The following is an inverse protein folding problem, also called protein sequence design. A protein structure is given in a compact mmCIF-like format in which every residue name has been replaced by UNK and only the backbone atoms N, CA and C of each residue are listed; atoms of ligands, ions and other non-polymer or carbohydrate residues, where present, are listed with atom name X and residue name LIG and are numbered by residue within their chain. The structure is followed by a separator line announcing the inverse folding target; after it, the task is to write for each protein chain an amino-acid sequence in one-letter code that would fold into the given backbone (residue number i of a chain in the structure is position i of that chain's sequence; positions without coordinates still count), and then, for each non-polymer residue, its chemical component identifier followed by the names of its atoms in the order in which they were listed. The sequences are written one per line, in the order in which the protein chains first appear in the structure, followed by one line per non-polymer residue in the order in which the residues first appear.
data_IF_729034605969
#
_entry.id   IF_729034605969
#
_cell.length_a   1.000
_cell.length_b   1.000
_cell.length_c   1.000
_cell.angle_alpha   90.00
_cell.angle_beta   90.00
_cell.angle_gamma   90.00
#
_symmetry.space_group_name_H-M   'P 1'
#
loop_
_entity.id
_entity.type
_entity.pdbx_description
1 polymer ?
#
# COMPACT_ATOMS: atom_id res chain seq x y z
N UNK A 1 -38.17 -25.32 -18.33
CA UNK A 1 -37.52 -25.24 -17.38
C UNK A 1 -36.27 -24.58 -17.16
N UNK A 2 -36.43 -23.25 -17.41
CA UNK A 2 -35.00 -22.35 -17.76
C UNK A 2 -34.57 -22.69 -15.85
N UNK A 3 -32.77 -22.65 -15.53
CA UNK A 3 -32.27 -22.41 -14.77
C UNK A 3 -31.94 -20.73 -14.40
N UNK A 4 -32.74 -20.64 -13.29
CA UNK A 4 -32.87 -19.64 -12.28
C UNK A 4 -31.77 -19.10 -11.39
N UNK A 5 -30.10 -19.38 -11.57
CA UNK A 5 -29.62 -19.38 -11.29
C UNK A 5 -28.37 -18.67 -11.36
N UNK A 6 -28.59 -17.73 -11.92
CA UNK A 6 -27.39 -16.16 -12.78
C UNK A 6 -27.76 -15.09 -12.49
N UNK A 7 -27.20 -14.15 -11.49
CA UNK A 7 -26.07 -13.35 -12.08
C UNK A 7 -25.61 -12.75 -10.49
N UNK A 8 -24.44 -13.78 -9.68
CA UNK A 8 -24.30 -13.53 -8.62
C UNK A 8 -22.39 -12.82 -8.37
N UNK A 9 -21.91 -13.38 -9.74
CA UNK A 9 -20.65 -12.99 -9.88
C UNK A 9 -20.12 -12.49 -10.78
N UNK A 10 -20.39 -10.76 -10.67
CA UNK A 10 -19.90 -9.91 -10.94
C UNK A 10 -18.69 -9.11 -10.31
N UNK A 11 -17.55 -10.01 -9.80
CA UNK A 11 -16.62 -9.50 -9.03
C UNK A 11 -15.35 -9.50 -9.61
N UNK A 12 -15.63 -9.01 -11.13
CA UNK A 12 -14.40 -8.34 -11.46
C UNK A 12 -13.95 -7.11 -10.90
N UNK A 13 -13.80 -7.14 -9.74
CA UNK A 13 -13.35 -6.14 -8.68
C UNK A 13 -11.76 -6.18 -9.00
N UNK A 14 -10.80 -5.45 -9.86
CA UNK A 14 -10.30 -5.41 -9.20
C UNK A 14 -9.29 -5.24 -8.22
N UNK A 15 -7.88 -6.04 -7.94
CA UNK A 15 -7.73 -6.42 -6.62
C UNK A 15 -7.22 -5.29 -5.68
N UNK A 16 -7.78 -5.21 -4.67
CA UNK A 16 -7.48 -4.12 -3.92
C UNK A 16 -5.98 -4.53 -2.99
N UNK A 17 -5.19 -3.81 -3.50
CA UNK A 17 -3.80 -3.77 -2.83
C UNK A 17 -3.61 -3.52 -1.05
N UNK A 18 -4.56 -2.33 -0.70
CA UNK A 18 -4.19 -2.27 0.96
C UNK A 18 -5.62 -1.16 1.02
N UNK A 19 -6.24 -1.27 2.11
CA UNK A 19 -7.37 0.10 2.46
C UNK A 19 -6.42 1.59 2.58
N UNK A 20 -7.51 2.57 2.33
CA UNK A 20 -6.50 3.99 2.33
C UNK A 20 -7.48 4.22 4.19
N UNK A 21 -6.20 4.73 4.73
CA UNK A 21 -5.68 5.26 5.78
C UNK A 21 -7.06 6.49 6.07
N UNK A 22 -7.15 7.24 5.14
CA UNK A 22 -7.86 8.70 5.06
C UNK A 22 -9.29 8.21 5.29
N UNK A 23 -9.96 7.11 4.38
CA UNK A 23 -11.66 7.07 4.06
C UNK A 23 -11.79 5.92 3.84
N UNK A 24 -11.04 4.57 4.14
CA UNK A 24 -11.19 2.79 4.09
C UNK A 24 -11.26 2.51 3.02
N UNK A 25 -11.78 3.57 1.83
CA UNK A 25 -11.28 3.15 0.25
C UNK A 25 -10.38 2.07 -0.15
N UNK A 26 -10.34 1.36 -1.15
CA UNK A 26 -9.84 0.95 -1.87
C UNK A 26 -8.39 0.80 -2.53
N UNK A 27 -7.54 0.98 -2.34
CA UNK A 27 -6.08 1.30 -3.38
C UNK A 27 -5.72 -0.07 -3.97
N UNK A 28 -5.80 1.13 -5.69
CA UNK A 28 -5.68 0.03 -6.38
C UNK A 28 -4.60 1.02 -7.05
N UNK A 29 -3.73 -0.11 -7.92
CA UNK A 29 -2.49 -0.56 -9.00
C UNK A 29 -2.86 0.58 -9.92
N UNK A 30 -2.14 2.24 -10.08
CA UNK A 30 -2.73 2.99 -11.41
C UNK A 30 -1.43 3.14 -11.94
N UNK A 31 -1.37 3.27 -13.41
CA UNK A 31 -0.39 3.66 -14.17
C UNK A 31 -0.25 5.13 -14.87
N UNK A 32 0.36 5.83 -14.65
CA UNK A 32 0.45 7.52 -15.48
C UNK A 32 0.55 7.21 -16.66
N UNK A 33 -0.57 7.87 -17.79
CA UNK A 33 -0.48 7.85 -19.08
C UNK A 33 0.62 8.88 -19.17
N UNK A 34 0.75 10.06 -18.84
CA UNK A 34 1.80 11.09 -19.04
C UNK A 34 3.25 11.17 -18.96
N UNK A 35 3.70 10.64 -19.76
CA UNK A 35 5.18 10.88 -19.53
C UNK A 35 5.78 9.47 -19.48
N UNK A 36 6.72 8.75 -18.75
CA UNK A 36 7.05 7.93 -18.11
C UNK A 36 5.84 6.74 -17.55
N UNK A 37 5.34 5.73 -18.21
CA UNK A 37 4.50 4.95 -17.56
C UNK A 37 4.54 4.21 -15.83
N UNK A 38 4.60 5.29 -15.07
CA UNK A 38 5.18 5.07 -13.88
C UNK A 38 4.13 4.92 -12.99
N UNK A 39 4.21 3.71 -12.80
CA UNK A 39 3.21 2.78 -11.51
C UNK A 39 3.16 3.53 -10.14
N UNK A 40 1.50 3.86 -10.00
CA UNK A 40 1.54 4.37 -8.91
C UNK A 40 0.26 4.07 -8.22
N UNK A 41 -0.34 3.96 -6.66
CA UNK A 41 -1.07 3.51 -5.98
C UNK A 41 -1.87 4.49 -5.34
N UNK A 42 -3.21 4.69 -5.80
CA UNK A 42 -4.25 5.63 -5.55
C UNK A 42 -5.19 5.02 -4.59
N UNK A 43 -6.28 5.82 -4.05
CA UNK A 43 -7.17 5.64 -3.65
C UNK A 43 -8.15 5.74 -4.73
N UNK A 44 -9.06 4.59 -4.62
CA UNK A 44 -10.62 4.20 -5.78
C UNK A 44 -11.15 5.55 -5.65
N UNK A 45 -11.39 6.09 -4.32
CA UNK A 45 -12.42 7.08 -4.06
C UNK A 45 -11.82 8.55 -4.48
N UNK A 46 -11.39 9.13 -5.32
CA UNK A 46 -10.71 10.33 -6.04
C UNK A 46 -12.08 10.59 -6.47
N UNK A 47 -12.55 12.25 -6.43
CA UNK A 47 -11.77 13.09 -5.83
C UNK A 47 -11.63 13.38 -4.32
N UNK A 48 -12.92 12.47 -3.72
CA UNK A 48 -13.12 12.20 -1.91
C UNK A 48 -11.90 12.11 -1.34
N UNK A 49 -10.80 11.29 -1.90
CA UNK A 49 -10.14 10.99 -1.75
C UNK A 49 -8.60 11.51 -2.03
N UNK A 50 -7.69 12.10 -2.01
CA UNK A 50 -6.45 12.27 -2.42
C UNK A 50 -5.38 12.04 -2.29
N UNK A 51 -5.24 10.44 -1.83
CA UNK A 51 -4.28 9.60 -1.59
C UNK A 51 -3.40 9.15 -2.32
N UNK A 52 -2.63 8.98 -2.57
CA UNK A 52 -1.36 8.74 -3.86
C UNK A 52 -0.08 8.32 -3.23
N UNK A 53 0.72 7.36 -3.34
CA UNK A 53 1.75 6.67 -3.07
C UNK A 53 2.50 6.02 -4.72
N UNK A 54 3.72 6.40 -4.38
CA UNK A 54 4.46 5.84 -5.38
C UNK A 54 5.14 4.36 -4.75
N UNK A 55 5.05 3.95 -3.90
CA UNK A 55 5.57 3.18 -3.38
C UNK A 55 4.43 2.00 -2.85
N UNK A 56 5.22 0.63 -3.11
CA UNK A 56 4.07 -0.59 -3.33
C UNK A 56 3.22 -0.55 -1.92
N UNK A 57 2.26 -0.79 -2.10
CA UNK A 57 1.37 -1.23 -0.51
C UNK A 57 1.71 -2.31 0.06
N UNK A 58 1.83 -3.42 0.85
CA UNK A 58 1.69 -4.36 1.62
C UNK A 58 0.61 -4.58 2.18
N UNK A 59 0.32 -6.15 2.43
CA UNK A 59 -0.80 -6.29 2.77
C UNK A 59 -0.80 -6.44 4.42
N UNK A 60 0.59 -6.10 4.79
CA UNK A 60 0.54 -5.37 6.17
C UNK A 60 0.39 -4.19 6.77
N UNK A 61 -0.99 -4.20 7.27
CA UNK A 61 -0.76 -2.62 8.72
C UNK A 61 -0.22 -2.85 9.85
N UNK A 62 0.19 -1.40 9.96
CA UNK A 62 1.11 -0.67 10.82
C UNK A 62 0.49 -0.45 11.79
N UNK A 63 0.62 -1.53 13.14
CA UNK A 63 0.45 -1.43 14.59
C UNK A 63 -0.03 -0.14 15.25
N UNK A 64 0.97 0.83 14.81
CA UNK A 64 1.00 2.06 15.58
C UNK A 64 0.17 3.28 15.41
N UNK A 65 -0.24 3.29 13.52
CA UNK A 65 -0.96 4.25 13.55
C UNK A 65 -2.54 3.54 12.37
N UNK A 66 -2.28 2.35 12.04
CA UNK A 66 -3.45 1.93 11.32
C UNK A 66 -3.42 2.12 9.98
N UNK A 67 -1.95 2.39 9.29
CA UNK A 67 -2.11 2.32 7.92
C UNK A 67 -1.47 1.58 7.70
N UNK A 68 -1.33 1.25 5.94
CA UNK A 68 -1.24 -0.13 5.64
C UNK A 68 0.73 0.58 5.28
N UNK A 69 1.57 -0.69 5.26
CA UNK A 69 3.10 -0.67 4.97
C UNK A 69 3.42 -0.40 3.65
N UNK A 70 4.31 -0.05 3.63
CA UNK A 70 5.19 0.14 1.60
C UNK A 70 6.45 -0.49 1.70
N UNK A 71 6.94 -1.36 0.94
CA UNK A 71 8.12 -1.67 0.33
C UNK A 71 9.21 -0.26 0.08
N UNK A 72 10.13 0.01 0.81
CA UNK A 72 11.17 1.18 0.89
C UNK A 72 12.82 0.48 0.37
N UNK A 73 13.28 0.66 -0.21
CA UNK A 73 14.33 0.75 -0.95
C UNK A 73 15.98 1.66 0.45
N UNK A 74 16.42 1.28 0.81
CA UNK A 74 17.51 1.49 1.51
C UNK A 74 18.99 1.18 1.50
N UNK A 75 19.50 1.90 1.19
CA UNK A 75 21.09 1.55 1.05
C UNK A 75 21.69 0.32 1.88
N UNK A 76 21.60 0.48 2.91
CA UNK A 76 22.70 -0.13 4.02
C UNK A 76 21.59 -1.30 4.47
N UNK A 77 20.26 -1.42 4.02
CA UNK A 77 19.05 -2.67 4.72
C UNK A 77 18.58 -3.38 3.34
N UNK A 78 18.94 -3.23 2.22
CA UNK A 78 18.00 -3.25 1.62
C UNK A 78 16.64 -2.99 1.68
N UNK A 79 15.64 -3.44 0.76
CA UNK A 79 14.25 -3.18 0.83
C UNK A 79 13.55 -4.10 1.92
N UNK A 80 13.04 -2.97 2.83
CA UNK A 80 12.19 -2.92 4.18
C UNK A 80 11.14 -2.80 4.11
N UNK A 81 10.34 -2.69 4.52
CA UNK A 81 8.93 -2.05 4.58
C UNK A 81 8.66 -1.16 5.94
N UNK A 82 8.07 -0.39 5.27
CA UNK A 82 8.01 0.92 6.06
C UNK A 82 6.93 1.49 6.09
N UNK A 83 6.62 2.01 7.07
CA UNK A 83 5.03 3.00 7.27
C UNK A 83 4.93 3.71 6.24
N UNK A 84 3.89 4.12 5.74
CA UNK A 84 3.37 5.03 4.36
C UNK A 84 3.52 6.44 5.51
N UNK A 85 2.67 6.49 6.72
CA UNK A 85 2.36 8.07 7.54
C UNK A 85 3.98 8.14 7.92
N UNK A 86 4.11 9.91 7.26
CA UNK A 86 5.66 10.85 7.72
C UNK A 86 5.21 10.83 9.30
N UNK A 87 4.65 10.74 10.40
CA UNK A 87 4.69 11.00 11.65
C UNK A 87 4.47 9.42 12.25
N UNK A 88 4.79 8.28 11.24
CA UNK A 88 5.15 6.91 11.92
C UNK A 88 6.58 6.52 11.67
N UNK A 89 7.25 6.41 12.78
CA UNK A 89 8.20 5.97 12.26
C UNK A 89 8.63 4.46 12.27
N UNK A 90 7.45 3.46 11.77
CA UNK A 90 7.64 1.96 11.96
C UNK A 90 8.49 1.85 11.18
N UNK A 91 9.08 0.86 11.30
CA UNK A 91 10.02 0.15 10.03
C UNK A 91 10.26 -1.31 10.93
N UNK A 92 9.71 -2.14 9.34
CA UNK A 92 9.66 -3.58 9.70
C UNK A 92 10.93 -4.39 9.21
N UNK A 93 12.27 -4.40 9.56
CA UNK A 93 13.11 -4.70 8.84
C UNK A 93 12.98 -6.27 9.36
N UNK A 94 12.90 -7.11 8.55
CA UNK A 94 12.79 -8.97 8.49
C UNK A 94 13.99 -9.07 8.23
N UNK A 95 14.75 -8.59 9.77
CA UNK A 95 15.61 -9.69 10.35
C UNK A 95 16.53 -8.99 11.60
N UNK A 96 15.99 -9.59 12.64
CA UNK A 96 16.61 -9.75 13.85
C UNK A 96 18.27 -9.79 13.71
N UNK A 97 18.86 -8.96 13.41
CA UNK A 97 20.63 -9.22 13.51
C UNK A 97 20.89 -7.49 13.26
N UNK A 98 21.34 -7.26 14.84
CA UNK A 98 22.05 -5.93 15.02
C UNK A 98 21.85 -4.26 14.87
N UNK A 99 21.43 -3.97 15.91
CA UNK A 99 22.20 -2.51 16.54
C UNK A 99 23.54 -2.46 16.17
N UNK A 100 23.51 -1.56 15.93
CA UNK A 100 24.83 -0.28 15.94
C UNK A 100 24.43 1.16 16.61
N UNK A 101 24.99 1.03 18.08
CA UNK A 101 24.57 2.14 18.38
C UNK A 101 25.01 3.29 17.75
N UNK A 102 25.10 4.60 17.70
CA UNK A 102 25.54 6.17 18.46
C UNK A 102 27.19 6.12 18.29
N UNK A 103 27.56 6.68 17.58
CA UNK A 103 28.06 7.92 17.82
C UNK A 103 28.28 8.54 18.87
N UNK A 104 30.03 8.67 18.70
CA UNK A 104 30.85 9.52 19.31
C UNK A 104 32.97 9.09 18.42
#
# INVERSE_FOLDING_TARGET
MSCSGFPECTFTKSVPLAKCPKCGGDIIPRVSTRGRRKKFYGCSNYPECDFMTLYKPTNATCPQCGWFLVEKYDKKTGVHKACINPDCNYLHSSDESKEDKGGE
#
